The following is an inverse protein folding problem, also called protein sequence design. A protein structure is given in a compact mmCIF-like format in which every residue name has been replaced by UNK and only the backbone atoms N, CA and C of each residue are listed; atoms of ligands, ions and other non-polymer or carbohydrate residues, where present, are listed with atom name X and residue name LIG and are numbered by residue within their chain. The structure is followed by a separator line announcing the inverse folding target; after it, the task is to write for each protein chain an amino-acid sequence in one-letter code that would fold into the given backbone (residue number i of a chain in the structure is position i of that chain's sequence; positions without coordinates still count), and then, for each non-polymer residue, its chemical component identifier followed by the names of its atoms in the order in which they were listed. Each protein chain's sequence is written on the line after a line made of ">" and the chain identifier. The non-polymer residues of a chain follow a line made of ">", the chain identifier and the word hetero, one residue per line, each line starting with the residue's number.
data_IF_335729309370
#
_entry.id   IF_335729309370
#
_cell.length_a   1.000
_cell.length_b   1.000
_cell.length_c   1.000
_cell.angle_alpha   90.00
_cell.angle_beta   90.00
_cell.angle_gamma   90.00
#
_symmetry.space_group_name_H-M   'P 1'
#
loop_
_entity.id
_entity.type
_entity.pdbx_description
1 polymer ?
2 water ?
#
# COMPACT_ATOMS: atom_id res chain seq x y z
N UNK A 1 9.73 16.50 7.58
CA UNK A 1 9.45 15.71 6.34
C UNK A 1 10.73 15.23 5.67
N UNK A 2 11.65 16.16 5.44
CA UNK A 2 12.86 15.95 4.61
C UNK A 2 12.65 15.06 3.37
N UNK A 3 12.44 15.73 2.24
CA UNK A 3 12.23 15.07 0.96
C UNK A 3 13.56 14.75 0.29
N UNK A 4 13.72 13.48 -0.10
CA UNK A 4 14.92 12.99 -0.77
C UNK A 4 14.53 12.33 -2.08
N UNK A 5 15.47 12.26 -3.02
CA UNK A 5 15.21 11.55 -4.28
C UNK A 5 15.65 10.09 -4.18
N UNK A 6 14.72 9.18 -4.45
CA UNK A 6 15.00 7.75 -4.33
C UNK A 6 14.21 6.92 -5.33
N UNK A 7 14.67 5.68 -5.51
CA UNK A 7 13.99 4.69 -6.31
C UNK A 7 12.88 4.09 -5.45
N UNK A 8 11.66 4.42 -5.83
CA UNK A 8 10.48 4.02 -5.12
C UNK A 8 10.41 2.50 -5.07
N UNK A 9 10.95 1.87 -6.11
CA UNK A 9 10.93 0.41 -6.22
C UNK A 9 11.86 -0.20 -5.17
N UNK A 10 12.80 0.61 -4.67
CA UNK A 10 13.67 0.16 -3.58
C UNK A 10 12.92 0.01 -2.28
N UNK A 11 11.98 0.93 -2.05
CA UNK A 11 11.09 0.83 -0.90
C UNK A 11 10.25 -0.43 -0.97
N UNK A 12 9.72 -0.70 -2.15
CA UNK A 12 8.86 -1.91 -2.31
C UNK A 12 9.63 -3.16 -1.97
N UNK A 13 10.85 -3.27 -2.50
CA UNK A 13 11.73 -4.39 -2.16
C UNK A 13 12.02 -4.53 -0.66
N UNK A 14 12.45 -3.46 0.00
CA UNK A 14 12.65 -3.50 1.45
C UNK A 14 11.43 -4.03 2.21
N UNK A 15 10.24 -3.62 1.79
CA UNK A 15 9.02 -4.04 2.47
C UNK A 15 8.67 -5.52 2.17
N UNK A 16 8.88 -5.97 0.94
CA UNK A 16 8.79 -7.43 0.67
C UNK A 16 9.74 -8.22 1.59
N UNK A 17 10.98 -7.76 1.73
CA UNK A 17 12.00 -8.49 2.48
C UNK A 17 11.59 -8.52 3.95
N UNK A 18 10.98 -7.43 4.41
CA UNK A 18 10.49 -7.30 5.77
C UNK A 18 9.45 -8.39 6.09
N UNK A 19 8.54 -8.62 5.15
CA UNK A 19 7.43 -9.58 5.32
C UNK A 19 7.66 -10.93 4.65
N UNK A 20 8.81 -11.08 4.00
CA UNK A 20 9.10 -12.30 3.23
C UNK A 20 8.94 -13.60 4.03
N UNK A 21 9.53 -13.64 5.24
CA UNK A 21 9.41 -14.81 6.12
C UNK A 21 7.95 -15.20 6.39
N UNK A 22 7.15 -14.21 6.78
CA UNK A 22 5.71 -14.38 7.08
C UNK A 22 4.90 -14.82 5.86
N UNK A 23 5.13 -14.13 4.74
CA UNK A 23 4.50 -14.45 3.46
C UNK A 23 4.78 -15.92 3.12
N UNK A 24 6.04 -16.32 3.27
CA UNK A 24 6.46 -17.71 3.01
C UNK A 24 5.80 -18.72 3.97
N UNK A 25 5.80 -18.40 5.26
CA UNK A 25 5.20 -19.23 6.29
C UNK A 25 3.72 -19.49 5.96
N UNK A 26 3.02 -18.43 5.56
CA UNK A 26 1.60 -18.47 5.21
C UNK A 26 1.27 -19.07 3.85
N UNK A 27 2.30 -19.48 3.10
CA UNK A 27 2.15 -19.97 1.74
C UNK A 27 1.40 -18.98 0.85
N UNK A 28 1.77 -17.71 0.98
CA UNK A 28 1.17 -16.66 0.17
C UNK A 28 1.98 -16.52 -1.12
N UNK A 29 1.26 -16.48 -2.24
CA UNK A 29 1.83 -16.29 -3.57
C UNK A 29 2.00 -14.79 -3.71
N UNK A 30 3.25 -14.32 -3.68
CA UNK A 30 3.60 -12.89 -3.84
C UNK A 30 4.16 -12.57 -5.24
N UNK A 31 3.68 -11.49 -5.85
CA UNK A 31 4.21 -10.98 -7.12
C UNK A 31 4.43 -9.47 -7.06
N UNK A 32 5.59 -9.03 -7.55
CA UNK A 32 5.88 -7.60 -7.76
C UNK A 32 6.18 -7.34 -9.24
N UNK A 33 5.55 -6.31 -9.80
CA UNK A 33 5.75 -5.89 -11.18
C UNK A 33 5.89 -4.36 -11.27
N UNK A 34 6.76 -3.90 -12.15
CA UNK A 34 6.95 -2.47 -12.41
C UNK A 34 7.21 -2.25 -13.90
N UNK A 35 6.68 -1.16 -14.44
CA UNK A 35 6.94 -0.85 -15.82
C UNK A 35 8.25 -0.05 -15.96
N UNK A 36 8.89 0.29 -14.85
CA UNK A 36 10.19 1.00 -14.90
C UNK A 36 10.97 0.70 -13.62
N UNK A 37 12.02 -0.11 -13.72
CA UNK A 37 12.81 -0.57 -12.57
C UNK A 37 13.35 0.59 -11.77
N UNK A 38 13.81 1.61 -12.48
CA UNK A 38 14.18 2.85 -11.84
C UNK A 38 13.02 3.85 -11.79
N UNK A 39 12.31 3.89 -10.67
CA UNK A 39 11.09 4.67 -10.53
C UNK A 39 11.37 5.82 -9.56
N UNK A 40 12.02 6.82 -10.12
CA UNK A 40 12.53 7.90 -9.30
C UNK A 40 11.46 8.90 -8.90
N UNK A 41 11.47 9.25 -7.61
CA UNK A 41 10.58 10.23 -7.00
C UNK A 41 11.37 11.05 -5.98
N UNK A 42 10.88 12.27 -5.74
CA UNK A 42 11.27 13.03 -4.57
C UNK A 42 10.11 13.07 -3.60
N UNK A 43 10.34 12.52 -2.41
CA UNK A 43 9.25 12.30 -1.48
C UNK A 43 9.90 12.05 -0.14
N UNK A 44 9.11 11.92 0.92
CA UNK A 44 9.61 11.65 2.25
C UNK A 44 9.72 10.13 2.34
N UNK A 45 10.95 9.62 2.21
CA UNK A 45 11.19 8.19 2.07
C UNK A 45 10.61 7.36 3.22
N UNK A 46 10.80 7.85 4.44
CA UNK A 46 10.34 7.21 5.67
C UNK A 46 8.80 7.05 5.69
N UNK A 47 8.10 8.12 5.32
CA UNK A 47 6.64 8.15 5.34
C UNK A 47 6.01 7.29 4.24
N UNK A 48 6.56 7.33 3.02
CA UNK A 48 6.09 6.44 1.95
C UNK A 48 6.30 4.98 2.32
N UNK A 49 7.45 4.70 2.94
CA UNK A 49 7.74 3.38 3.48
C UNK A 49 6.66 2.90 4.46
N UNK A 50 6.30 3.78 5.39
CA UNK A 50 5.24 3.54 6.37
C UNK A 50 3.92 3.15 5.71
N UNK A 51 3.54 3.88 4.66
CA UNK A 51 2.37 3.54 3.83
C UNK A 51 2.48 2.15 3.24
N UNK A 52 3.60 1.84 2.58
CA UNK A 52 3.75 0.49 2.00
C UNK A 52 3.73 -0.61 3.05
N UNK A 53 4.42 -0.40 4.17
CA UNK A 53 4.37 -1.33 5.32
C UNK A 53 2.92 -1.62 5.76
N UNK A 54 2.14 -0.58 5.99
CA UNK A 54 0.73 -0.77 6.32
C UNK A 54 -0.07 -1.51 5.24
N UNK A 55 0.09 -1.10 3.98
CA UNK A 55 -0.67 -1.79 2.94
C UNK A 55 -0.32 -3.28 2.82
N UNK A 56 0.95 -3.64 2.95
CA UNK A 56 1.37 -5.05 2.85
C UNK A 56 0.94 -5.87 4.07
N UNK A 57 1.07 -5.29 5.26
CA UNK A 57 0.58 -5.91 6.50
C UNK A 57 -0.91 -6.22 6.33
N UNK A 58 -1.69 -5.24 5.86
CA UNK A 58 -3.13 -5.44 5.74
C UNK A 58 -3.44 -6.50 4.71
N UNK A 59 -2.72 -6.48 3.58
CA UNK A 59 -2.94 -7.46 2.50
C UNK A 59 -2.66 -8.89 2.97
N UNK A 60 -1.61 -9.09 3.76
CA UNK A 60 -1.30 -10.38 4.38
C UNK A 60 -2.40 -10.89 5.31
N UNK A 61 -2.89 -9.98 6.14
CA UNK A 61 -3.92 -10.30 7.12
C UNK A 61 -5.25 -10.61 6.43
N UNK A 62 -5.55 -9.90 5.34
CA UNK A 62 -6.82 -10.04 4.63
C UNK A 62 -6.79 -11.29 3.75
N UNK A 63 -5.66 -11.53 3.09
CA UNK A 63 -5.58 -12.71 2.23
C UNK A 63 -5.50 -14.06 2.93
N UNK A 64 -4.81 -14.08 4.07
CA UNK A 64 -4.66 -15.29 4.87
C UNK A 64 -3.85 -16.41 4.25
N UNK A 65 -3.89 -17.56 4.90
CA UNK A 65 -3.09 -18.70 4.45
C UNK A 65 -3.43 -19.02 3.00
N UNK A 66 -2.41 -19.39 2.24
CA UNK A 66 -2.55 -19.76 0.84
C UNK A 66 -3.11 -18.64 -0.04
N UNK A 67 -2.99 -17.38 0.39
CA UNK A 67 -3.54 -16.27 -0.37
C UNK A 67 -2.63 -15.81 -1.49
N UNK A 68 -2.81 -14.55 -1.90
CA UNK A 68 -2.09 -13.98 -3.03
C UNK A 68 -2.03 -12.48 -2.82
N UNK A 69 -0.85 -11.95 -3.11
CA UNK A 69 -0.60 -10.51 -3.01
C UNK A 69 0.14 -10.13 -4.28
N UNK A 70 -0.31 -9.05 -4.91
CA UNK A 70 0.42 -8.49 -6.02
C UNK A 70 0.63 -7.00 -5.77
N UNK A 71 1.86 -6.53 -5.92
CA UNK A 71 2.14 -5.10 -5.88
C UNK A 71 2.59 -4.70 -7.30
N UNK A 72 2.06 -3.60 -7.83
CA UNK A 72 2.47 -3.08 -9.14
C UNK A 72 2.89 -1.63 -8.96
N UNK A 73 3.93 -1.21 -9.65
CA UNK A 73 4.27 0.23 -9.59
C UNK A 73 4.37 0.76 -11.02
N UNK A 74 3.87 1.97 -11.23
CA UNK A 74 3.69 2.49 -12.57
C UNK A 74 4.18 3.91 -12.75
N UNK A 75 4.98 4.11 -13.79
CA UNK A 75 5.50 5.42 -14.23
C UNK A 75 4.48 6.18 -15.10
N UNK A 76 3.86 7.21 -14.52
CA UNK A 76 2.84 8.01 -15.17
C UNK A 76 3.25 9.48 -15.32
N UNK A 77 4.41 9.66 -15.94
CA UNK A 77 4.88 10.96 -16.42
C UNK A 77 5.35 11.87 -15.29
N UNK A 78 4.40 12.49 -14.59
CA UNK A 78 4.68 13.49 -13.57
C UNK A 78 4.35 12.90 -12.20
N UNK A 79 3.78 11.70 -12.21
CA UNK A 79 3.31 11.01 -11.01
C UNK A 79 3.58 9.51 -11.11
N UNK A 80 3.60 8.82 -9.96
CA UNK A 80 3.71 7.37 -9.94
C UNK A 80 2.48 6.78 -9.29
N UNK A 81 2.14 5.55 -9.67
CA UNK A 81 1.06 4.85 -8.98
C UNK A 81 1.60 3.53 -8.43
N UNK A 82 1.24 3.21 -7.19
CA UNK A 82 1.55 1.92 -6.58
C UNK A 82 0.26 1.26 -6.18
N UNK A 83 0.10 -0.02 -6.57
CA UNK A 83 -1.15 -0.78 -6.33
C UNK A 83 -0.82 -2.02 -5.52
N UNK A 84 -1.57 -2.29 -4.44
CA UNK A 84 -1.30 -3.46 -3.58
C UNK A 84 -2.63 -4.18 -3.54
N UNK A 85 -2.63 -5.34 -4.16
CA UNK A 85 -3.83 -6.13 -4.39
C UNK A 85 -3.68 -7.38 -3.55
N UNK A 86 -4.79 -7.88 -3.00
CA UNK A 86 -4.72 -9.17 -2.31
C UNK A 86 -5.96 -9.93 -2.71
N UNK A 87 -5.84 -11.25 -2.85
CA UNK A 87 -7.05 -12.09 -2.95
C UNK A 87 -7.79 -12.08 -1.62
N UNK A 88 -9.12 -12.12 -1.63
CA UNK A 88 -9.85 -12.07 -0.36
C UNK A 88 -11.18 -11.37 -0.57
N UNK A 89 -11.96 -11.20 0.52
CA UNK A 89 -13.30 -10.69 0.40
C UNK A 89 -13.29 -9.20 0.07
N UNK A 90 -14.28 -8.71 -0.70
CA UNK A 90 -14.35 -7.30 -1.09
C UNK A 90 -14.63 -6.42 0.12
N UNK A 91 -14.23 -5.15 0.04
CA UNK A 91 -14.63 -4.19 1.05
C UNK A 91 -15.99 -3.66 0.59
N UNK A 92 -16.99 -3.71 1.47
CA UNK A 92 -18.31 -3.18 1.13
C UNK A 92 -18.20 -1.71 0.69
N UNK A 93 -18.81 -1.38 -0.45
CA UNK A 93 -18.89 0.00 -0.93
C UNK A 93 -19.82 0.79 -0.02
N UNK A 94 -19.20 1.56 0.85
CA UNK A 94 -19.84 2.29 1.95
C UNK A 94 -18.71 2.52 2.94
N UNK A 95 -17.79 1.55 2.97
CA UNK A 95 -16.56 1.63 3.74
C UNK A 95 -15.37 1.86 2.81
N UNK A 96 -15.62 1.91 1.50
CA UNK A 96 -14.57 2.20 0.52
C UNK A 96 -13.89 3.56 0.76
N UNK A 97 -14.69 4.59 1.04
CA UNK A 97 -14.21 5.91 1.45
C UNK A 97 -13.94 5.98 2.96
N UNK A 98 -14.98 5.68 3.74
CA UNK A 98 -14.96 5.65 5.21
C UNK A 98 -13.66 5.08 5.79
N UNK A 99 -13.15 4.05 5.13
CA UNK A 99 -11.92 3.39 5.53
C UNK A 99 -10.67 4.29 5.64
N UNK A 100 -10.62 5.42 4.92
CA UNK A 100 -9.48 6.38 5.00
C UNK A 100 -9.72 7.56 5.95
N UNK A 101 -10.91 7.58 6.55
CA UNK A 101 -11.29 8.68 7.42
C UNK A 101 -10.70 8.47 8.82
N UNK A 102 -10.74 9.52 9.66
CA UNK A 102 -10.26 9.38 11.03
C UNK A 102 -11.28 8.69 11.93
N UNK A 103 -12.23 7.96 11.32
CA UNK A 103 -13.26 7.17 12.02
C UNK A 103 -12.57 6.12 12.86
N UNK A 104 -13.19 5.70 13.97
CA UNK A 104 -12.64 4.65 14.81
C UNK A 104 -13.76 3.90 15.52
N UNK A 105 -13.68 2.58 15.53
CA UNK A 105 -14.59 1.76 16.36
C UNK A 105 -13.86 0.62 17.07
N UNK A 106 -14.36 0.30 18.25
CA UNK A 106 -13.89 -0.84 19.04
C UNK A 106 -14.34 -2.16 18.40
N UNK A 107 -15.25 -2.06 17.43
CA UNK A 107 -15.62 -3.21 16.61
C UNK A 107 -14.44 -3.75 15.80
N UNK A 108 -13.58 -2.87 15.30
CA UNK A 108 -12.40 -3.29 14.53
C UNK A 108 -11.49 -4.23 15.32
N UNK A 109 -11.07 -5.35 14.73
CA UNK A 109 -10.20 -6.26 15.47
C UNK A 109 -8.73 -6.00 15.18
N UNK A 110 -7.88 -6.50 16.05
CA UNK A 110 -6.46 -6.25 15.90
C UNK A 110 -6.16 -4.82 16.31
N UNK A 111 -5.12 -4.29 15.67
CA UNK A 111 -4.53 -3.01 16.04
C UNK A 111 -4.96 -1.93 15.05
N UNK A 112 -5.79 -2.31 14.08
CA UNK A 112 -6.32 -1.34 13.12
C UNK A 112 -5.63 -1.42 11.76
N UNK A 113 -6.30 -0.90 10.73
CA UNK A 113 -5.75 -0.90 9.38
C UNK A 113 -4.79 0.26 9.14
N UNK A 114 -4.70 1.21 10.06
CA UNK A 114 -3.79 2.35 9.88
C UNK A 114 -3.95 3.18 8.61
N UNK A 115 -5.15 3.21 8.06
CA UNK A 115 -5.35 3.87 6.78
C UNK A 115 -5.53 5.38 6.84
N UNK A 116 -5.91 5.91 8.00
CA UNK A 116 -6.01 7.35 8.15
C UNK A 116 -4.61 7.98 8.05
N UNK A 117 -3.62 7.36 8.69
CA UNK A 117 -2.26 7.89 8.57
C UNK A 117 -1.73 7.75 7.14
N UNK A 118 -2.15 6.67 6.46
CA UNK A 118 -1.79 6.46 5.06
C UNK A 118 -2.32 7.62 4.21
N UNK A 119 -3.57 7.99 4.44
CA UNK A 119 -4.16 9.12 3.71
C UNK A 119 -3.44 10.43 4.11
N UNK A 120 -3.11 10.57 5.38
CA UNK A 120 -2.40 11.79 5.84
C UNK A 120 -1.09 11.96 5.05
N UNK A 121 -0.27 10.92 5.03
CA UNK A 121 0.99 10.87 4.29
C UNK A 121 0.84 11.10 2.78
N UNK A 122 0.00 10.31 2.12
CA UNK A 122 -0.13 10.41 0.65
C UNK A 122 -0.76 11.76 0.21
N UNK A 123 -1.84 12.15 0.87
CA UNK A 123 -2.67 13.25 0.37
C UNK A 123 -2.27 14.57 1.00
N UNK A 124 -2.10 14.59 2.32
CA UNK A 124 -1.92 15.84 3.02
C UNK A 124 -0.46 16.25 2.95
N UNK A 125 0.45 15.29 3.10
CA UNK A 125 1.89 15.56 2.99
C UNK A 125 2.39 15.65 1.54
N UNK A 126 1.99 14.67 0.72
CA UNK A 126 2.57 14.48 -0.61
C UNK A 126 1.73 15.04 -1.75
N UNK A 127 0.51 15.48 -1.43
CA UNK A 127 -0.37 16.10 -2.41
C UNK A 127 -0.94 15.11 -3.41
N UNK A 128 -0.99 13.84 -3.00
CA UNK A 128 -1.40 12.75 -3.88
C UNK A 128 -2.77 12.24 -3.55
N UNK A 129 -3.06 10.99 -3.92
CA UNK A 129 -4.39 10.44 -3.68
C UNK A 129 -4.25 8.98 -3.32
N UNK A 130 -5.11 8.51 -2.42
CA UNK A 130 -5.13 7.09 -2.10
C UNK A 130 -6.58 6.64 -2.09
N UNK A 131 -6.83 5.47 -2.67
CA UNK A 131 -8.18 4.93 -2.70
C UNK A 131 -8.16 3.40 -2.74
N UNK A 132 -9.35 2.80 -2.67
CA UNK A 132 -9.46 1.34 -2.78
C UNK A 132 -10.49 0.99 -3.84
N UNK A 133 -10.29 -0.14 -4.50
CA UNK A 133 -11.29 -0.69 -5.43
C UNK A 133 -11.41 -2.19 -5.22
N UNK A 134 -12.56 -2.79 -5.55
CA UNK A 134 -12.69 -4.26 -5.57
C UNK A 134 -12.40 -4.84 -6.97
N UNK A 135 -11.50 -5.83 -7.05
CA UNK A 135 -10.86 -6.37 -8.29
C UNK A 135 -10.54 -7.87 -8.19
N UNK A 136 -10.48 -8.55 -9.34
CA UNK A 136 -10.28 -10.02 -9.43
C UNK A 136 -11.08 -10.77 -8.36
N UNK A 137 -10.49 -11.80 -7.76
CA UNK A 137 -11.05 -12.34 -6.52
C UNK A 137 -10.50 -11.57 -5.30
N UNK A 138 -10.46 -10.24 -5.37
CA UNK A 138 -9.73 -9.45 -4.36
C UNK A 138 -10.04 -7.97 -4.15
N UNK A 139 -9.05 -7.25 -3.62
CA UNK A 139 -9.22 -5.86 -3.28
C UNK A 139 -7.88 -5.23 -3.55
N UNK A 140 -7.93 -4.02 -4.07
CA UNK A 140 -6.70 -3.27 -4.28
C UNK A 140 -6.73 -1.92 -3.57
N UNK A 141 -5.56 -1.56 -3.07
CA UNK A 141 -5.30 -0.27 -2.43
C UNK A 141 -4.27 0.38 -3.32
N UNK A 142 -4.57 1.60 -3.76
CA UNK A 142 -3.77 2.28 -4.77
C UNK A 142 -3.43 3.65 -4.22
N UNK A 143 -2.19 4.07 -4.45
CA UNK A 143 -1.82 5.47 -4.22
C UNK A 143 -1.05 6.05 -5.40
N UNK A 144 -1.06 7.40 -5.48
CA UNK A 144 -0.36 8.10 -6.53
C UNK A 144 0.27 9.26 -5.81
N UNK A 145 1.54 9.52 -6.08
CA UNK A 145 2.19 10.74 -5.56
C UNK A 145 2.86 11.43 -6.75
N UNK A 146 2.98 12.75 -6.68
CA UNK A 146 3.76 13.39 -7.73
C UNK A 146 5.24 12.97 -7.62
N UNK A 147 5.99 13.05 -8.72
CA UNK A 147 7.40 12.67 -8.72
C UNK A 147 8.23 13.75 -8.01
N UNK A 148 7.72 14.97 -8.05
CA UNK A 148 8.30 16.08 -7.27
C UNK A 148 7.23 16.90 -6.53
N UNK A 149 7.53 17.38 -5.29
CA UNK A 149 6.66 18.19 -4.40
C UNK A 149 6.05 19.46 -5.02
#
# INVERSE_FOLDING_TARGET
>A
MEFTEFNLNELIREVYVLFEEKIRKMNIDFCFETDNEDLRVEADRTRIKQVLINLVQNAIEATGENGKIKITSEDMYTKVRVSVWNSGPPIPEELKEKIFSPFFTTKTQGTGLGLSICRKIIEDEHGGKIWTENRENGVVFIFEIPKTPEKR
#
